data_IF_301837130264
#
_entry.id   IF_301837130264
#
_cell.length_a   1.000
_cell.length_b   1.000
_cell.length_c   1.000
_cell.angle_alpha   90.00
_cell.angle_beta   90.00
_cell.angle_gamma   90.00
#
_symmetry.space_group_name_H-M   'P 1'
#
loop_
_entity.id
_entity.type
_entity.pdbx_description
1 polymer ?
#
# COMPACT_ATOMS: atom_id res chain seq x y z
N UNK A 1 9.67 -32.76 26.57
CA UNK A 1 8.22 -32.24 27.09
C UNK A 1 8.64 -30.49 27.03
N UNK A 2 9.99 -30.19 27.76
CA UNK A 2 10.38 -28.68 28.53
C UNK A 2 10.64 -28.25 27.22
N UNK A 3 11.35 -28.16 26.19
CA UNK A 3 11.79 -27.33 25.38
C UNK A 3 10.32 -26.67 24.55
N UNK A 4 9.42 -26.99 24.48
CA UNK A 4 8.17 -26.40 23.90
C UNK A 4 7.64 -25.35 25.07
N UNK A 5 7.30 -25.64 25.99
CA UNK A 5 7.10 -24.17 26.90
C UNK A 5 8.02 -23.06 26.99
N UNK A 6 9.38 -23.64 26.53
CA UNK A 6 10.19 -22.37 26.78
C UNK A 6 10.62 -21.27 25.72
N UNK A 7 9.57 -21.81 24.60
CA UNK A 7 9.56 -21.27 23.21
C UNK A 7 8.40 -20.36 23.14
N UNK A 8 7.08 -21.14 23.13
CA UNK A 8 6.28 -20.09 23.77
C UNK A 8 6.21 -18.69 24.85
N UNK A 9 6.87 -18.80 25.43
CA UNK A 9 7.02 -17.57 26.31
C UNK A 9 7.89 -16.65 26.17
N UNK A 10 8.89 -16.75 25.15
CA UNK A 10 9.86 -15.72 24.03
C UNK A 10 8.67 -14.93 23.06
N UNK A 11 7.58 -16.27 22.58
CA UNK A 11 6.98 -15.39 21.47
C UNK A 11 5.88 -14.48 22.35
N UNK A 12 5.25 -15.24 23.08
CA UNK A 12 3.97 -14.06 24.31
C UNK A 12 4.90 -13.29 24.53
N UNK A 13 6.15 -13.15 25.13
CA UNK A 13 6.67 -11.67 25.67
C UNK A 13 6.99 -10.80 24.40
N UNK A 14 7.08 -11.21 23.51
CA UNK A 14 7.46 -10.49 22.25
C UNK A 14 6.29 -9.95 21.71
N UNK A 15 4.85 -10.49 21.77
CA UNK A 15 3.81 -10.69 21.28
C UNK A 15 3.43 -9.13 22.29
N UNK A 16 3.19 -9.23 23.25
CA UNK A 16 2.86 -8.58 24.39
C UNK A 16 3.87 -6.77 24.67
N UNK A 17 4.80 -6.71 23.53
CA UNK A 17 5.41 -5.91 23.63
C UNK A 17 4.67 -4.79 22.28
N UNK A 18 3.68 -5.81 21.90
CA UNK A 18 3.33 -4.88 20.53
C UNK A 18 1.74 -5.22 20.43
N UNK A 19 0.60 -4.83 21.68
CA UNK A 19 -0.57 -5.50 21.64
C UNK A 19 -0.95 -5.20 20.37
N UNK A 20 -1.51 -4.91 19.79
CA UNK A 20 -1.80 -5.04 18.22
C UNK A 20 -1.57 -6.11 17.23
N UNK A 21 -0.08 -6.28 17.03
CA UNK A 21 0.11 -7.06 16.56
C UNK A 21 -0.26 -8.59 16.95
N UNK A 22 0.35 -8.23 18.31
CA UNK A 22 -0.15 -10.11 19.03
C UNK A 22 -1.96 -10.32 18.73
N UNK A 23 -2.84 -9.07 18.76
CA UNK A 23 -4.32 -9.51 18.57
C UNK A 23 -4.52 -9.70 16.79
N UNK A 24 -4.15 -9.07 16.86
CA UNK A 24 -4.06 -9.52 14.69
C UNK A 24 -3.47 -10.74 14.66
N UNK A 25 -2.31 -11.67 15.22
CA UNK A 25 -1.92 -12.82 14.93
C UNK A 25 -2.76 -14.00 15.73
N UNK A 26 -3.79 -13.64 16.66
CA UNK A 26 -4.79 -14.53 16.99
C UNK A 26 -5.75 -14.94 16.45
N UNK A 27 -5.98 -14.13 15.04
CA UNK A 27 -7.12 -14.71 14.34
C UNK A 27 -6.56 -15.22 12.97
N UNK A 28 -7.13 -16.38 11.99
CA UNK A 28 -6.31 -17.17 11.15
C UNK A 28 -6.49 -16.45 10.32
N UNK A 29 -7.43 -15.43 9.90
CA UNK A 29 -7.02 -14.46 8.31
C UNK A 29 -5.98 -13.45 8.93
N UNK A 30 -5.69 -13.02 10.06
CA UNK A 30 -4.72 -12.23 10.11
C UNK A 30 -3.09 -12.62 10.26
N UNK A 31 -3.38 -13.63 10.69
CA UNK A 31 -1.90 -14.74 10.64
C UNK A 31 -2.11 -14.90 8.97
N UNK A 32 -2.62 -15.67 7.83
CA UNK A 32 -2.53 -15.97 6.70
C UNK A 32 -1.86 -14.19 6.25
N UNK A 33 -2.95 -13.51 6.32
CA UNK A 33 -2.32 -11.67 5.54
C UNK A 33 -1.18 -11.36 6.12
N UNK A 34 -0.44 -11.60 6.97
CA UNK A 34 0.80 -11.07 7.22
C UNK A 34 1.81 -11.85 6.77
N UNK A 35 1.84 -13.35 7.28
CA UNK A 35 2.33 -14.19 6.37
C UNK A 35 2.53 -14.00 5.15
N UNK A 36 1.44 -13.51 4.37
CA UNK A 36 1.76 -13.43 2.89
C UNK A 36 2.85 -11.55 2.75
N UNK A 37 2.17 -10.57 3.55
CA UNK A 37 2.70 -9.64 3.64
C UNK A 37 4.26 -9.40 3.58
N UNK A 38 4.60 -10.33 4.92
CA UNK A 38 5.65 -10.58 5.41
C UNK A 38 6.33 -10.99 4.45
N UNK A 39 5.82 -12.00 3.91
CA UNK A 39 6.34 -13.08 2.24
C UNK A 39 7.04 -12.02 1.44
N UNK A 40 6.32 -10.98 1.41
CA UNK A 40 6.73 -10.29 -0.25
C UNK A 40 7.64 -9.33 0.31
N UNK A 41 7.30 -8.68 1.91
CA UNK A 41 7.92 -7.50 2.07
C UNK A 41 9.65 -8.56 2.25
N UNK A 42 10.16 -9.58 2.36
CA UNK A 42 11.24 -10.36 2.18
C UNK A 42 11.72 -10.71 1.07
N UNK A 43 10.88 -10.96 -0.06
CA UNK A 43 11.43 -11.12 -1.72
C UNK A 43 11.45 -9.02 -1.76
N UNK A 44 11.18 -8.42 -1.64
CA UNK A 44 11.65 -7.05 -1.66
C UNK A 44 13.02 -6.67 -1.36
N UNK A 45 13.49 -7.06 -0.12
CA UNK A 45 14.74 -6.67 0.76
C UNK A 45 15.55 -7.69 0.26
N UNK A 46 15.52 -9.26 0.05
CA UNK A 46 16.34 -10.12 -0.83
C UNK A 46 16.21 -10.76 -1.75
N UNK A 47 15.25 -10.18 -2.98
CA UNK A 47 15.65 -10.11 -4.30
C UNK A 47 16.52 -10.06 -4.74
N UNK A 48 17.87 -9.49 -4.58
CA UNK A 48 18.88 -9.96 -5.21
C UNK A 48 19.57 -10.90 -4.46
N UNK A 49 19.13 -11.27 -4.12
CA UNK A 49 20.13 -12.90 -3.35
C UNK A 49 19.20 -13.95 -4.24
N UNK A 50 17.66 -13.62 -4.02
CA UNK A 50 16.88 -14.83 -4.44
C UNK A 50 16.41 -15.28 -5.70
N UNK A 51 16.51 -13.82 -6.44
CA UNK A 51 16.58 -13.70 -7.88
C UNK A 51 17.46 -14.24 -8.72
N UNK A 52 17.51 -16.08 -9.75
CA UNK A 52 17.74 -17.10 -10.03
C UNK A 52 18.99 -16.07 -11.60
N UNK A 53 18.15 -15.43 -11.73
CA UNK A 53 18.69 -14.55 -13.14
C UNK A 53 18.45 -13.05 -13.36
N UNK A 54 19.61 -12.41 -13.87
CA UNK A 54 19.27 -11.42 -13.78
C UNK A 54 17.71 -10.56 -14.73
N UNK A 55 17.09 -9.58 -14.02
CA UNK A 55 15.80 -9.31 -14.75
C UNK A 55 15.42 -8.91 -16.42
N UNK A 56 16.83 -8.67 -16.36
CA UNK A 56 17.07 -7.79 -17.91
C UNK A 56 17.90 -8.89 -18.75
N UNK A 57 18.61 -10.13 -18.44
CA UNK A 57 19.09 -10.43 -19.30
C UNK A 57 18.41 -11.06 -20.31
N UNK A 58 19.05 -11.26 -21.62
CA UNK A 58 17.98 -11.71 -22.74
C UNK A 58 18.34 -12.76 -23.06
N UNK A 59 17.46 -13.68 -23.69
CA UNK A 59 17.82 -15.07 -23.95
C UNK A 59 17.16 -15.72 -24.70
N UNK A 60 17.45 -14.54 -26.05
CA UNK A 60 16.14 -14.64 -27.28
C UNK A 60 16.11 -16.07 -27.98
N UNK A 61 17.35 -17.28 -27.63
CA UNK A 61 16.82 -18.82 -28.09
C UNK A 61 16.22 -19.43 -27.35
N UNK A 62 15.25 -19.02 -26.05
CA UNK A 62 15.21 -19.56 -25.23
C UNK A 62 13.76 -18.63 -24.81
N UNK A 63 13.30 -17.94 -25.85
CA UNK A 63 11.99 -16.74 -26.07
C UNK A 63 10.64 -17.56 -25.49
N UNK A 64 9.43 -17.36 -24.87
CA UNK A 64 8.36 -17.94 -24.50
C UNK A 64 8.15 -19.61 -24.26
N UNK A 65 9.59 -20.09 -23.81
CA UNK A 65 9.38 -21.31 -23.32
C UNK A 65 8.49 -21.26 -21.55
N UNK A 66 8.06 -22.71 -21.45
CA UNK A 66 7.62 -22.94 -20.62
C UNK A 66 8.32 -23.16 -19.20
N UNK A 67 7.97 -23.38 -17.86
CA UNK A 67 8.81 -23.73 -16.96
C UNK A 67 9.40 -25.06 -17.30
N UNK A 68 10.55 -24.87 -16.72
CA UNK A 68 11.67 -26.09 -16.63
C UNK A 68 12.77 -25.80 -15.79
N UNK A 69 13.75 -26.78 -15.52
CA UNK A 69 15.10 -26.61 -14.26
C UNK A 69 15.98 -24.90 -14.48
N UNK A 70 16.03 -24.75 -15.65
CA UNK A 70 16.45 -23.44 -15.88
C UNK A 70 16.01 -22.28 -15.57
N UNK A 71 14.51 -21.95 -16.35
CA UNK A 71 13.88 -20.82 -15.92
C UNK A 71 12.84 -21.82 -14.94
N UNK A 72 12.53 -21.42 -14.14
CA UNK A 72 11.72 -22.07 -13.12
C UNK A 72 9.84 -22.00 -13.59
N UNK A 73 9.88 -20.48 -13.48
CA UNK A 73 8.50 -20.00 -14.17
C UNK A 73 8.37 -19.98 -15.75
N UNK A 74 9.39 -20.15 -16.77
CA UNK A 74 9.13 -20.24 -17.98
C UNK A 74 9.94 -18.34 -18.11
N UNK A 75 9.85 -18.28 -19.45
CA UNK A 75 10.85 -17.03 -20.17
C UNK A 75 9.39 -16.17 -20.63
N UNK A 76 9.96 -14.87 -21.03
CA UNK A 76 8.99 -14.07 -21.90
C UNK A 76 9.27 -13.86 -23.21
N UNK A 77 8.90 -12.66 -23.93
CA UNK A 77 9.12 -12.35 -25.16
C UNK A 77 10.39 -12.63 -25.80
N UNK A 78 11.26 -12.27 -24.61
CA UNK A 78 12.77 -11.95 -24.95
C UNK A 78 13.70 -13.01 -24.16
N UNK A 79 12.94 -14.08 -24.06
CA UNK A 79 13.42 -15.02 -23.09
C UNK A 79 14.25 -14.45 -21.67
N UNK A 80 13.65 -13.42 -20.91
CA UNK A 80 14.18 -13.20 -19.58
C UNK A 80 13.34 -13.87 -19.01
N UNK A 81 13.90 -14.48 -17.87
CA UNK A 81 13.53 -14.75 -16.43
C UNK A 81 12.35 -14.69 -15.80
N UNK A 82 11.41 -15.19 -16.38
CA UNK A 82 9.85 -14.68 -15.34
C UNK A 82 9.82 -14.64 -13.66
N UNK A 83 10.06 -15.27 -13.09
CA UNK A 83 10.75 -15.12 -11.75
C UNK A 83 11.36 -14.37 -11.35
N UNK A 84 12.56 -14.11 -11.91
CA UNK A 84 13.38 -12.81 -10.95
C UNK A 84 12.50 -11.54 -11.48
N UNK A 85 12.15 -11.66 -12.65
CA UNK A 85 11.15 -10.03 -12.83
C UNK A 85 10.60 -9.98 -12.20
N UNK A 86 9.71 -10.99 -12.01
CA UNK A 86 8.78 -10.94 -10.91
C UNK A 86 9.12 -10.58 -9.31
N UNK A 87 10.30 -11.03 -9.04
CA UNK A 87 10.88 -10.74 -8.01
C UNK A 87 11.33 -9.08 -7.99
N UNK A 88 11.85 -8.74 -8.65
CA UNK A 88 12.53 -7.06 -8.92
C UNK A 88 11.29 -6.32 -9.39
N UNK A 89 10.09 -7.12 -9.80
CA UNK A 89 9.15 -6.43 -10.00
C UNK A 89 8.01 -5.69 -8.68
N UNK A 90 8.34 -6.58 -7.72
CA UNK A 90 7.72 -6.67 -6.35
C UNK A 90 8.23 -5.78 -5.99
N UNK A 91 9.68 -5.03 -6.27
CA UNK A 91 10.05 -3.75 -5.37
C UNK A 91 9.84 -2.38 -5.78
N UNK A 92 9.35 -2.55 -7.34
CA UNK A 92 8.38 -1.62 -8.15
C UNK A 92 7.28 -1.40 -7.46
N UNK A 93 6.55 -2.55 -7.56
CA UNK A 93 4.91 -2.38 -6.59
C UNK A 93 4.63 -1.77 -5.54
N UNK A 94 5.38 -2.60 -4.48
CA UNK A 94 5.41 -1.93 -2.88
C UNK A 94 6.28 -0.77 -2.65
N UNK A 95 7.56 -0.67 -3.74
CA UNK A 95 8.23 1.02 -3.28
C UNK A 95 7.53 1.86 -4.09
N UNK A 96 6.02 1.91 -4.75
CA UNK A 96 5.63 3.04 -5.45
C UNK A 96 4.46 2.80 -4.27
N UNK A 97 3.73 2.22 -3.89
CA UNK A 97 2.67 1.99 -2.56
C UNK A 97 2.89 2.90 -1.60
N UNK A 98 4.40 2.12 -1.24
CA UNK A 98 4.55 2.78 0.24
C UNK A 98 5.10 4.38 -0.23
N UNK A 99 5.79 4.52 -1.07
CA UNK A 99 5.79 6.09 -1.43
C UNK A 99 4.81 7.07 -1.83
N UNK A 100 3.73 6.37 -2.52
CA UNK A 100 2.34 7.19 -2.73
C UNK A 100 1.43 7.26 -1.75
N UNK A 101 1.44 5.93 -1.41
CA UNK A 101 0.28 6.19 0.27
C UNK A 101 1.07 7.39 1.28
N UNK A 102 2.29 7.44 1.07
CA UNK A 102 3.28 8.24 1.97
C UNK A 102 3.14 9.50 1.77
N UNK A 103 3.24 10.03 0.07
CA UNK A 103 2.58 11.50 -0.56
C UNK A 103 1.48 11.63 0.62
N UNK A 104 0.28 10.71 -0.05
CA UNK A 104 -1.12 11.28 -0.03
C UNK A 104 -1.47 11.34 1.34
N UNK A 105 -0.78 10.53 2.79
CA UNK A 105 -0.60 10.73 4.19
C UNK A 105 -0.44 11.79 4.29
N UNK A 106 0.85 12.41 4.13
CA UNK A 106 1.87 13.61 4.31
C UNK A 106 1.06 14.83 4.20
N UNK A 107 0.75 14.59 2.71
CA UNK A 107 -0.19 16.02 2.50
C UNK A 107 -1.54 15.87 2.75
N UNK A 108 -2.31 14.95 3.12
CA UNK A 108 -3.46 14.87 3.54
C UNK A 108 -3.97 14.81 4.83
N UNK A 109 -3.12 14.76 5.63
CA UNK A 109 -2.49 15.35 7.05
C UNK A 109 -2.40 16.32 7.02
N UNK A 110 -1.19 17.43 6.38
CA UNK A 110 -1.06 18.41 6.56
C UNK A 110 -2.72 19.81 6.04
N UNK A 111 -3.38 19.05 4.92
CA UNK A 111 -4.47 19.75 4.76
C UNK A 111 -5.80 19.42 5.58
N UNK A 112 -5.69 18.03 6.17
CA UNK A 112 -6.87 17.87 7.22
C UNK A 112 -6.95 18.33 8.03
N UNK A 113 -5.76 18.59 8.89
CA UNK A 113 -5.29 19.33 10.09
C UNK A 113 -5.88 20.47 10.04
N UNK A 114 -4.98 21.04 8.77
CA UNK A 114 -5.20 22.85 9.16
C UNK A 114 -6.65 23.32 8.67
N UNK A 115 -8.03 22.44 7.64
CA UNK A 115 -9.00 22.74 7.24
C UNK A 115 -9.90 22.45 8.30
N UNK A 116 -9.50 21.24 9.23
CA UNK A 116 -10.43 20.68 10.64
C UNK A 116 -10.43 21.79 11.24
N UNK A 117 -8.97 22.00 12.10
CA UNK A 117 -8.54 22.52 12.94
C UNK A 117 -8.85 24.30 12.62
N UNK A 118 -8.98 25.21 11.86
CA UNK A 118 -8.98 26.76 11.42
C UNK A 118 -10.30 26.57 11.08
N UNK A 119 -11.02 25.81 10.28
CA UNK A 119 -12.37 25.92 10.18
C UNK A 119 -12.64 27.29 8.82
N UNK A 120 -13.64 27.69 8.63
CA UNK A 120 -14.22 28.78 7.83
C UNK A 120 -13.63 29.05 6.71
N UNK A 121 -12.61 30.01 6.26
CA UNK A 121 -12.85 30.39 4.45
C UNK A 121 -11.74 29.66 4.31
N UNK A 122 -10.71 29.32 5.23
CA UNK A 122 -9.46 27.93 5.00
C UNK A 122 -9.63 26.69 4.55
N UNK A 123 -11.14 26.17 5.29
CA UNK A 123 -11.59 25.32 4.74
C UNK A 123 -12.14 24.83 3.80
N UNK A 124 -13.11 25.91 3.38
CA UNK A 124 -13.91 26.15 1.99
C UNK A 124 -12.71 26.05 1.15
N UNK A 125 -11.65 26.81 0.94
CA UNK A 125 -10.70 27.08 -0.09
C UNK A 125 -10.28 24.99 -0.27
N UNK A 126 -9.62 25.08 0.85
CA UNK A 126 -9.30 23.31 0.61
C UNK A 126 -9.71 22.81 0.16
N UNK A 127 -11.10 22.74 0.52
CA UNK A 127 -12.23 21.38 0.22
C UNK A 127 -12.44 21.98 -1.39
N UNK A 128 -12.59 23.03 -1.63
CA UNK A 128 -12.54 23.51 -3.35
C UNK A 128 -11.56 22.57 -3.84
N UNK A 129 -10.31 22.98 -3.69
CA UNK A 129 -9.33 22.00 -4.21
C UNK A 129 -8.91 20.38 -4.39
N UNK A 130 -9.42 20.18 -2.72
CA UNK A 130 -9.65 18.80 -2.79
C UNK A 130 -10.86 18.25 -4.05
N UNK A 131 -11.85 18.41 -3.61
CA UNK A 131 -13.13 18.97 -4.81
C UNK A 131 -12.21 18.51 -6.40
N UNK A 132 -11.98 19.76 -6.63
CA UNK A 132 -11.54 19.76 -8.05
C UNK A 132 -10.48 18.64 -8.51
N UNK A 133 -9.62 17.71 -7.78
CA UNK A 133 -9.04 17.06 -7.73
C UNK A 133 -9.92 15.52 -8.00
N UNK A 134 -10.94 15.64 -6.98
CA UNK A 134 -11.83 14.27 -7.34
C UNK A 134 -12.86 14.76 -8.14
N UNK A 135 -13.48 15.45 -8.74
CA UNK A 135 -14.26 15.72 -9.76
C UNK A 135 -13.90 15.16 -11.46
N UNK A 136 -12.63 14.30 -11.35
CA UNK A 136 -11.74 13.37 -12.32
C UNK A 136 -11.78 12.04 -11.72
N UNK A 137 -12.08 10.95 -12.42
CA UNK A 137 -12.67 10.01 -12.24
C UNK A 137 -10.71 9.52 -11.88
N UNK A 138 -10.32 8.76 -11.10
CA UNK A 138 -9.28 8.84 -10.37
C UNK A 138 -7.99 8.56 -11.81
N UNK A 139 -8.14 6.77 -12.56
CA UNK A 139 -7.56 6.12 -13.57
C UNK A 139 -7.79 7.77 -14.74
N UNK A 140 -8.47 8.30 -15.41
CA UNK A 140 -8.63 8.98 -16.48
C UNK A 140 -7.58 10.81 -15.80
N UNK A 141 -7.52 10.75 -14.96
CA UNK A 141 -6.85 11.90 -14.19
C UNK A 141 -5.11 11.47 -14.05
N UNK A 142 -5.02 10.53 -13.71
CA UNK A 142 -3.42 9.25 -13.75
C UNK A 142 -3.20 9.63 -14.95
N UNK A 143 -4.14 8.63 -16.07
CA UNK A 143 -3.78 8.71 -17.48
C UNK A 143 -3.08 9.93 -18.24
N UNK A 144 -4.05 10.99 -18.00
CA UNK A 144 -4.02 12.52 -18.99
C UNK A 144 -2.58 12.79 -18.35
N UNK A 145 -2.36 13.16 -16.57
CA UNK A 145 -1.33 13.47 -16.28
C UNK A 145 0.06 12.47 -16.70
N UNK A 146 0.30 11.82 -16.57
CA UNK A 146 1.14 10.70 -16.93
C UNK A 146 1.26 11.03 -18.80
N UNK A 147 -0.11 11.26 -19.60
CA UNK A 147 0.58 11.10 -21.31
C UNK A 147 1.35 12.71 -21.17
N UNK A 148 0.86 13.65 -20.41
CA UNK A 148 1.93 14.78 -20.59
C UNK A 148 3.13 14.95 -19.96
N UNK A 149 3.55 13.78 -18.92
CA UNK A 149 4.81 13.97 -17.89
C UNK A 149 5.34 12.83 -18.68
N UNK A 150 5.01 11.78 -19.25
CA UNK A 150 5.87 11.32 -19.68
C UNK A 150 5.97 10.09 -18.34
N UNK A 151 6.07 8.30 -18.84
CA UNK A 151 6.06 7.12 -17.90
C UNK A 151 7.58 7.58 -17.28
N UNK A 152 7.50 7.28 -15.68
CA UNK A 152 8.63 7.56 -14.76
C UNK A 152 7.72 6.97 -13.51
N UNK A 153 9.20 6.25 -12.90
CA UNK A 153 8.61 5.91 -11.53
C UNK A 153 8.03 6.86 -10.56
N UNK A 154 8.72 7.68 -10.91
CA UNK A 154 8.38 8.99 -10.42
C UNK A 154 7.47 9.88 -10.21
N UNK A 155 6.72 9.97 -11.81
CA UNK A 155 5.96 10.61 -12.17
C UNK A 155 4.43 9.70 -11.60
N UNK A 156 4.55 8.55 -11.96
CA UNK A 156 3.71 7.23 -11.03
C UNK A 156 3.11 7.51 -9.83
N UNK A 157 4.73 7.34 -8.71
CA UNK A 157 4.11 7.80 -7.87
C UNK A 157 3.70 8.83 -7.11
N UNK A 158 4.34 10.53 -8.26
CA UNK A 158 3.72 11.72 -7.40
C UNK A 158 2.23 11.89 -7.68
N UNK A 159 1.62 11.13 -9.34
CA UNK A 159 0.05 11.26 -9.57
C UNK A 159 -0.84 10.22 -8.60
N UNK A 160 -0.10 9.00 -8.04
CA UNK A 160 -1.24 8.50 -7.20
C UNK A 160 -1.27 8.90 -6.05
N UNK A 161 0.06 9.74 -5.23
CA UNK A 161 -0.03 10.38 -4.22
C UNK A 161 -0.89 11.54 -4.10
N UNK A 162 -0.53 12.62 -5.27
CA UNK A 162 -1.73 13.37 -5.17
C UNK A 162 -3.50 13.03 -5.53
N UNK A 163 -3.95 11.88 -6.05
CA UNK A 163 -5.15 11.73 -6.49
C UNK A 163 -5.52 10.82 -5.22
N UNK A 164 -4.96 10.13 -4.23
CA UNK A 164 -5.35 9.92 -3.23
C UNK A 164 -5.16 10.59 -2.03
N UNK A 165 -5.08 11.63 -2.04
CA UNK A 165 -4.88 12.87 -0.95
C UNK A 165 -5.78 13.57 -0.67
N UNK A 166 -6.72 13.52 -1.35
CA UNK A 166 -8.13 14.44 -1.06
C UNK A 166 -8.93 13.22 0.03
N UNK A 167 -8.70 12.09 -0.06
CA UNK A 167 -9.41 10.98 0.77
C UNK A 167 -8.64 10.93 1.80
N UNK A 168 -7.52 11.05 2.25
CA UNK A 168 -6.73 10.74 3.50
C UNK A 168 -6.88 13.07 4.12
N UNK A 169 -7.26 13.72 3.50
CA UNK A 169 -7.58 15.04 3.93
C UNK A 169 -8.84 14.92 4.65
N UNK A 170 -9.48 14.88 3.72
CA UNK A 170 -11.21 14.77 4.31
C UNK A 170 -11.91 13.35 5.63
N UNK A 171 -10.45 12.54 5.71
CA UNK A 171 -10.77 11.72 6.65
C UNK A 171 -10.21 12.18 8.57
N UNK A 172 -9.18 12.92 7.97
CA UNK A 172 -8.06 13.41 9.17
C UNK A 172 -9.11 14.45 9.01
N UNK A 173 -9.51 15.34 8.40
CA UNK A 173 -10.34 16.52 8.42
C UNK A 173 -11.76 16.22 9.17
N UNK A 174 -12.21 15.58 9.07
CA UNK A 174 -13.71 14.66 9.82
C UNK A 174 -13.22 14.09 11.25
N UNK A 175 -11.97 13.78 11.54
CA UNK A 175 -11.71 13.46 13.47
C UNK A 175 -10.87 14.58 13.65
N UNK A 176 -10.42 16.02 13.16
CA UNK A 176 -10.04 16.74 13.81
C UNK A 176 -11.52 17.73 14.17
N UNK A 177 -12.34 17.60 13.32
CA UNK A 177 -13.64 18.32 13.45
C UNK A 177 -14.23 17.05 14.89
N UNK A 178 -14.41 16.47 15.25
CA UNK A 178 -14.97 15.30 16.18
C UNK A 178 -14.21 15.78 17.53
N UNK A 179 -12.98 15.54 17.66
CA UNK A 179 -12.22 15.83 18.61
C UNK A 179 -12.38 17.10 19.05
N UNK A 180 -12.11 18.06 18.09
CA UNK A 180 -12.49 19.65 18.46
C UNK A 180 -13.46 19.74 19.36
N UNK A 181 -14.45 19.00 19.09
CA UNK A 181 -15.70 19.64 20.29
C UNK A 181 -15.78 19.39 21.21
N UNK A 182 -14.66 18.05 21.84
CA UNK A 182 -14.65 17.22 23.13
C UNK A 182 -14.29 18.18 24.32
N UNK A 183 -15.07 18.25 25.55
CA UNK A 183 -15.13 19.09 27.00
C UNK A 183 -13.85 19.11 27.00
N UNK A 184 -12.70 18.53 26.92
CA UNK A 184 -11.41 17.97 27.73
C UNK A 184 -10.30 19.50 26.87
N UNK A 185 -11.27 19.55 25.10
CA UNK A 185 -10.27 20.25 24.47
C UNK A 185 -10.70 21.58 24.69
N UNK A 186 -12.18 21.90 25.50
CA UNK A 186 -12.13 23.16 25.68
C UNK A 186 -11.52 23.38 26.78
N UNK A 187 -11.53 22.91 27.81
CA UNK A 187 -10.70 23.25 28.75
C UNK A 187 -9.65 23.81 28.99
N UNK A 188 -8.82 22.40 28.16
CA UNK A 188 -7.55 22.98 27.91
C UNK A 188 -7.21 24.41 26.98
N UNK A 189 -7.95 24.97 26.19
CA UNK A 189 -8.08 26.16 25.90
C UNK A 189 -8.03 26.74 26.73
N UNK A 190 -9.31 26.58 27.85
CA UNK A 190 -9.65 27.49 28.58
C UNK A 190 -8.05 27.95 29.94
N UNK A 191 -8.04 26.96 29.64
CA UNK A 191 -6.43 26.94 30.53
C UNK A 191 -5.06 27.45 29.85
N UNK A 192 -5.45 27.83 28.57
CA UNK A 192 -4.84 28.89 27.91
C UNK A 192 -3.79 27.89 26.63
N UNK A 193 -4.03 26.81 27.07
CA UNK A 193 -3.05 26.12 26.08
C UNK A 193 -3.43 26.64 24.04
N UNK A 194 -2.00 26.21 24.12
CA UNK A 194 -1.64 27.10 22.83
C UNK A 194 -2.14 26.23 21.50
N UNK A 195 -2.53 26.69 20.40
CA UNK A 195 -2.85 25.99 19.25
C UNK A 195 -2.07 24.44 18.54
N UNK A 196 -0.77 24.70 18.96
CA UNK A 196 0.07 23.85 18.19
C UNK A 196 0.23 22.66 19.44
N UNK A 197 0.61 23.15 20.73
CA UNK A 197 -0.27 21.99 22.01
C UNK A 197 -1.37 21.04 21.68
N UNK A 198 -2.66 21.96 21.54
CA UNK A 198 -3.92 21.28 21.34
C UNK A 198 -4.04 20.19 20.02
N UNK A 199 -2.93 20.39 19.07
CA UNK A 199 -3.04 19.87 17.82
C UNK A 199 -1.87 18.55 18.24
N UNK A 200 -0.58 18.97 18.55
CA UNK A 200 0.21 17.55 18.41
C UNK A 200 0.27 16.45 19.61
N UNK A 201 -0.44 17.27 20.97
CA UNK A 201 -0.63 16.21 22.39
C UNK A 201 -1.84 15.80 22.35
N UNK A 202 -3.20 16.22 21.54
CA UNK A 202 -4.74 16.07 21.79
C UNK A 202 -5.11 15.23 20.46
N UNK A 203 -4.98 15.93 19.47
CA UNK A 203 -5.61 15.97 18.28
C UNK A 203 -4.74 14.65 17.12
N UNK A 204 -3.50 14.65 17.34
CA UNK A 204 -2.49 13.78 16.43
C UNK A 204 -2.85 12.63 16.59
N UNK A 205 -2.42 12.33 18.25
CA UNK A 205 -2.74 11.04 18.43
C UNK A 205 -3.34 10.24 18.33
N UNK A 206 -5.03 10.80 18.88
CA UNK A 206 -6.32 10.37 18.36
C UNK A 206 -6.65 10.18 16.81
N UNK A 207 -5.95 10.45 16.19
CA UNK A 207 -6.46 10.19 14.88
C UNK A 207 -5.63 9.07 13.63
N UNK A 208 -4.06 8.07 14.93
CA UNK A 208 -3.53 7.98 14.02
C UNK A 208 -3.97 6.11 14.13
N UNK A 209 -4.71 5.62 14.77
CA UNK A 209 -5.28 4.70 14.63
C UNK A 209 -6.20 4.49 13.40
N UNK A 210 -6.89 5.33 13.14
CA UNK A 210 -7.70 5.21 12.01
C UNK A 210 -6.55 5.67 10.95
N UNK A 211 -5.58 6.16 10.53
CA UNK A 211 -4.70 6.41 9.63
C UNK A 211 -4.33 5.11 9.15
N UNK A 212 -3.69 4.47 10.33
CA UNK A 212 -2.68 3.12 10.16
C UNK A 212 -3.89 2.24 9.56
N UNK A 213 -5.05 2.43 10.24
CA UNK A 213 -6.17 1.25 8.63
C UNK A 213 -6.09 1.57 8.02
N UNK A 214 -6.50 3.04 7.34
CA UNK A 214 -6.51 3.50 5.90
C UNK A 214 -5.42 3.31 5.35
N UNK A 215 -4.11 3.42 5.74
CA UNK A 215 -2.67 2.91 5.08
C UNK A 215 -3.04 1.70 4.75
N UNK A 216 -3.35 0.79 5.65
CA UNK A 216 -2.88 -0.49 5.71
C UNK A 216 -4.31 -0.86 4.04
N UNK A 217 -5.59 -0.56 4.32
CA UNK A 217 -6.67 -0.88 3.27
C UNK A 217 -6.37 -0.23 1.87
N UNK A 218 -5.47 0.77 1.71
CA UNK A 218 -4.63 1.73 0.44
C UNK A 218 -3.96 0.63 0.05
N UNK A 219 -2.88 -0.01 0.44
CA UNK A 219 -2.30 -0.85 -0.17
C UNK A 219 -2.37 -1.43 -1.39
N UNK A 220 -3.03 -2.65 -1.09
CA UNK A 220 -3.93 -3.52 -2.50
C UNK A 220 -4.50 -2.58 -3.64
N UNK A 221 -5.18 -1.42 -3.40
CA UNK A 221 -5.85 -0.61 -4.48
C UNK A 221 -4.38 0.05 -5.06
N UNK A 222 -3.54 0.40 -4.56
CA UNK A 222 -2.30 1.18 -4.65
C UNK A 222 -1.94 0.99 -5.76
N UNK A 223 -1.40 -0.74 -5.15
CA UNK A 223 -0.77 -1.81 -5.74
C UNK A 223 -1.35 -2.04 -7.16
N UNK A 224 -2.25 -2.27 -7.42
CA UNK A 224 -3.68 -2.80 -8.10
C UNK A 224 -3.65 -1.38 -9.50
N UNK A 225 -3.80 -0.10 -9.07
CA UNK A 225 -3.67 0.87 -9.72
C UNK A 225 -2.93 0.82 -10.51
N UNK A 226 -1.04 1.36 -9.83
CA UNK A 226 0.27 0.79 -10.29
C UNK A 226 0.18 0.03 -11.41
N UNK A 227 -0.14 -1.35 -11.60
CA UNK A 227 -0.21 -2.32 -12.10
C UNK A 227 -1.11 -2.40 -13.25
N UNK A 228 -1.98 -1.51 -13.24
CA UNK A 228 -3.00 -1.22 -14.29
C UNK A 228 -2.37 0.20 -15.21
N UNK A 229 -1.86 1.19 -14.47
CA UNK A 229 -1.38 2.29 -15.36
C UNK A 229 0.30 1.37 -15.84
N UNK A 230 1.21 0.66 -15.57
CA UNK A 230 2.23 -0.03 -16.44
C UNK A 230 1.49 -0.84 -17.38
N UNK A 231 0.37 -1.83 -17.20
CA UNK A 231 -0.32 -2.61 -18.35
C UNK A 231 -0.58 -1.48 -18.99
N UNK A 232 -0.92 -0.42 -18.97
CA UNK A 232 -1.23 0.87 -20.42
C UNK A 232 0.07 1.32 -20.70
N UNK A 233 1.11 0.96 -20.25
CA UNK A 233 2.45 1.31 -21.02
C UNK A 233 2.80 3.06 -20.34
N UNK A 234 2.06 3.43 -19.43
CA UNK A 234 2.50 4.62 -18.91
C UNK A 234 3.09 4.75 -17.17
N UNK A 235 3.56 3.27 -17.04
CA UNK A 235 4.01 3.08 -15.48
C UNK A 235 5.60 3.14 -15.78
N UNK A 236 6.68 2.38 -14.92
CA UNK A 236 7.77 2.41 -15.11
C UNK A 236 8.35 1.88 -16.59
N UNK A 237 9.67 2.87 -17.39
CA UNK A 237 9.52 2.19 -18.59
C UNK A 237 10.73 1.13 -18.36
N UNK A 238 10.69 0.21 -19.75
CA UNK A 238 11.81 -0.73 -19.92
C UNK A 238 13.36 -0.25 -19.91
N UNK A 239 14.41 -1.40 -19.12
CA UNK A 239 14.43 -2.54 -18.86
C UNK A 239 13.77 -2.84 -17.83
N UNK A 240 13.17 -1.64 -16.56
CA UNK A 240 12.94 -2.08 -15.52
C UNK A 240 12.04 -3.04 -15.19
N UNK A 241 11.57 -3.79 -14.50
CA UNK A 241 10.31 -4.90 -14.67
C UNK A 241 9.38 -4.41 -13.69
N UNK A 242 8.18 -4.73 -14.23
CA UNK A 242 6.59 -4.14 -13.17
C UNK A 242 5.62 -5.27 -13.37
N UNK A 243 5.05 -6.05 -12.47
CA UNK A 243 3.92 -6.48 -12.78
C UNK A 243 3.06 -6.33 -13.90
N UNK A 244 2.81 -4.66 -14.06
CA UNK A 244 1.71 -4.66 -14.92
C UNK A 244 2.31 -4.34 -16.25
N UNK A 245 3.59 -3.97 -16.10
CA UNK A 245 4.12 -4.77 -17.86
C UNK A 245 4.15 -5.98 -17.86
N UNK A 246 4.78 -6.82 -17.39
CA UNK A 246 5.11 -8.06 -17.29
C UNK A 246 3.41 -8.85 -17.78
N UNK A 247 2.19 -8.38 -17.23
CA UNK A 247 0.75 -9.10 -17.85
C UNK A 247 0.65 -8.06 -19.17
N UNK A 248 0.74 -6.64 -19.33
CA UNK A 248 1.18 -6.40 -20.55
C UNK A 248 1.55 -7.29 -21.74
N UNK A 249 2.82 -7.50 -21.68
CA UNK A 249 3.57 -8.28 -22.28
C UNK A 249 3.12 -9.55 -22.67
N UNK A 250 2.41 -10.42 -21.37
CA UNK A 250 2.07 -11.94 -21.47
C UNK A 250 0.63 -11.84 -22.14
N UNK A 251 0.04 -10.57 -22.14
CA UNK A 251 -1.34 -10.55 -22.49
C UNK A 251 -0.90 -10.53 -24.65
N UNK A 252 -0.52 -9.92 -24.80
CA UNK A 252 0.20 -9.36 -26.06
C UNK A 252 0.26 -11.08 -27.08
N UNK A 253 1.14 -12.28 -26.29
CA UNK A 253 1.82 -13.39 -26.15
C UNK A 253 0.99 -14.57 -25.71
N UNK A 254 -0.35 -14.15 -25.10
CA UNK A 254 -0.52 -15.40 -24.73
C UNK A 254 -1.08 -16.43 -25.16
N UNK A 255 -1.57 -16.12 -26.92
CA UNK A 255 -1.91 -17.32 -27.23
C UNK A 255 -0.41 -18.54 -27.94
N UNK A 256 0.65 -17.71 -27.74
CA UNK A 256 2.16 -18.41 -28.03
C UNK A 256 2.79 -18.95 -26.18
N UNK A 257 2.92 -18.47 -25.55
CA UNK A 257 2.77 -18.78 -24.04
C UNK A 257 1.62 -18.08 -22.77
N UNK A 258 1.03 -18.79 -22.21
CA UNK A 258 0.27 -18.08 -21.05
C UNK A 258 1.31 -18.16 -19.95
N UNK A 259 2.50 -18.76 -19.98
CA UNK A 259 3.19 -18.37 -18.63
C UNK A 259 3.12 -17.07 -17.74
N UNK A 260 3.54 -15.83 -18.97
CA UNK A 260 4.15 -15.05 -18.64
C UNK A 260 2.62 -13.91 -17.57
N UNK A 261 1.46 -13.74 -18.21
CA UNK A 261 0.42 -13.24 -17.73
C UNK A 261 -0.44 -13.91 -16.47
N UNK A 262 -0.36 -15.53 -16.41
CA UNK A 262 -0.90 -15.96 -15.31
C UNK A 262 0.55 -15.82 -14.23
N UNK A 263 1.45 -16.28 -13.89
CA UNK A 263 2.29 -15.76 -12.86
C UNK A 263 2.37 -14.59 -12.43
N UNK A 264 2.17 -13.23 -13.43
CA UNK A 264 2.31 -11.86 -12.91
C UNK A 264 1.17 -11.37 -12.47
N UNK A 265 -0.13 -12.51 -12.75
CA UNK A 265 -1.63 -11.76 -12.28
C UNK A 265 -1.57 -12.91 -10.79
N UNK A 266 -1.33 -14.02 -10.79
CA UNK A 266 -1.10 -15.12 -9.29
C UNK A 266 -0.20 -14.01 -8.31
N UNK A 267 0.52 -13.12 -8.84
CA UNK A 267 1.62 -12.48 -7.86
C UNK A 267 0.81 -11.07 -7.29
N UNK A 268 0.28 -10.37 -8.58
CA UNK A 268 -0.39 -9.20 -7.85
C UNK A 268 -1.91 -9.90 -7.14
N UNK A 269 -2.58 -10.65 -7.54
CA UNK A 269 -3.71 -11.49 -7.08
C UNK A 269 -3.28 -12.08 -5.26
N UNK A 270 -2.23 -12.64 -5.41
CA UNK A 270 -1.61 -13.46 -3.93
C UNK A 270 -1.51 -11.73 -2.90
N UNK A 271 -0.35 -10.82 -3.49
CA UNK A 271 -0.10 -9.30 -2.82
C UNK A 271 -1.15 -8.71 -1.91
N UNK A 272 -2.33 -8.44 -3.44
CA UNK A 272 -3.54 -7.70 -2.82
C UNK A 272 -4.44 -8.21 -1.84
N UNK A 273 -4.67 -9.85 -2.13
CA UNK A 273 -5.33 -10.47 -1.16
C UNK A 273 -4.59 -10.54 0.42
N UNK A 274 -3.05 -10.86 0.25
CA UNK A 274 -2.14 -10.86 1.74
C UNK A 274 -2.66 -9.34 2.35
N UNK A 275 -2.46 -7.91 1.91
CA UNK A 275 -2.72 -6.32 2.03
C UNK A 275 -4.05 -6.28 2.96
N UNK A 276 -5.14 -6.71 1.87
CA UNK A 276 -6.44 -6.75 2.40
C UNK A 276 -6.78 -7.65 3.41
N UNK A 277 -6.22 -8.88 3.60
CA UNK A 277 -6.74 -9.87 5.02
C UNK A 277 -6.13 -9.10 5.78
N UNK A 278 -4.58 -8.78 5.75
CA UNK A 278 -4.33 -8.34 6.79
C UNK A 278 -4.83 -6.96 7.30
N UNK A 279 -4.90 -5.73 6.53
CA UNK A 279 -5.70 -4.48 6.85
C UNK A 279 -6.76 -4.67 7.36
N UNK A 280 -8.07 -5.65 7.07
CA UNK A 280 -9.32 -6.16 7.52
C UNK A 280 -8.85 -6.14 8.99
N UNK A 281 -7.99 -7.29 9.37
CA UNK A 281 -7.85 -7.87 10.25
C UNK A 281 -7.20 -6.68 11.64
N UNK A 282 -6.81 -5.72 11.09
CA UNK A 282 -5.87 -4.68 11.46
C UNK A 282 -6.69 -3.66 11.82
N UNK A 283 -8.25 -3.53 11.15
CA UNK A 283 -8.99 -2.26 11.44
C UNK A 283 -10.18 -3.05 12.08
N UNK A 284 -9.97 -4.37 12.38
CA UNK A 284 -11.21 -5.22 13.54
C UNK A 284 -10.66 -5.10 14.69
N UNK A 285 -9.28 -4.60 14.84
CA UNK A 285 -8.47 -5.07 16.42
C UNK A 285 -8.46 -3.62 16.68
N UNK A 286 -7.69 -2.30 15.97
CA UNK A 286 -7.73 -0.94 16.13
C UNK A 286 -9.22 -0.31 16.57
N UNK A 287 -10.82 -1.22 15.77
CA UNK A 287 -11.90 -0.66 15.90
C UNK A 287 -12.41 -0.72 17.52
N UNK A 288 -12.53 0.07 18.43
CA UNK A 288 -13.05 -0.07 19.29
C UNK A 288 -14.51 -0.29 19.52
N UNK A 289 -15.60 -0.62 18.61
CA UNK A 289 -16.59 -0.76 18.39
C UNK A 289 -16.97 -2.37 18.38
N UNK A 290 -15.47 -3.31 18.07
CA UNK A 290 -15.85 -4.59 17.84
C UNK A 290 -15.02 -5.11 18.69
N UNK A 291 -14.11 -4.49 19.52
CA UNK A 291 -13.61 -4.65 21.05
C UNK A 291 -14.09 -5.71 21.89
N UNK A 292 -15.56 -5.16 21.97
CA UNK A 292 -16.63 -6.14 22.97
C UNK A 292 -17.39 -6.93 22.55
N UNK A 293 -17.24 -7.63 21.49
CA UNK A 293 -18.36 -8.59 20.70
C UNK A 293 -16.93 -9.89 20.85
N UNK A 294 -15.85 -10.21 21.39
CA UNK A 294 -15.02 -11.01 21.42
C UNK A 294 -14.45 -11.47 22.67
N UNK A 295 -14.84 -11.25 23.84
CA UNK A 295 -14.39 -10.64 25.01
C UNK A 295 -15.48 -11.75 26.31
N UNK A 296 -16.67 -11.95 25.59
CA UNK A 296 -17.92 -13.32 25.57
C UNK A 296 -16.84 -14.41 25.41
#
# INVERSE_FOLDING_TARGET
MESNLNRNSRIDNFLNRIPVLGDVLKRPLGVLGFTIVLGFALVVIFAPLIAPHSSDALDIPHKLEGPSSTYLLGTDHLGRDILSRLIYGSRIALGTAISAVGIALSLGLFLGLISGYLGGYIDNIILVILDSIQAFPAVILALAVLALLGPSLLNVILVIGLTWTPGYARVIRAQVLSIKENMYIEAERSLGASRKRVILIHILPNILAPLVILLAMDMPVVITFEAGLSFLGLGVPPPTPSWGAILSEGFRFIRNSPWPITWAGLTLMLTTLGFTLFGETLRDVLDPRFSGLWRA
#
